data_IF_137205491118
#
_entry.id   IF_137205491118
#
_cell.length_a   1.000
_cell.length_b   1.000
_cell.length_c   1.000
_cell.angle_alpha   90.00
_cell.angle_beta   90.00
_cell.angle_gamma   90.00
#
_symmetry.space_group_name_H-M   'P 1'
#
loop_
_entity.id
_entity.type
_entity.pdbx_description
1 polymer ?
#
# COMPACT_ATOMS: atom_id res chain seq x y z
N UNK A 1 16.26 2.39 11.43
CA UNK A 1 15.48 3.11 10.14
C UNK A 1 15.11 4.22 9.93
N UNK A 2 15.48 5.47 9.07
CA UNK A 2 15.09 6.40 9.05
C UNK A 2 13.51 6.16 9.20
N UNK A 3 13.02 7.21 9.75
CA UNK A 3 11.20 7.04 9.88
C UNK A 3 10.31 8.58 9.48
N UNK A 4 9.60 8.43 9.54
CA UNK A 4 8.95 10.06 8.82
C UNK A 4 7.39 10.15 9.85
N UNK A 5 6.68 11.74 9.89
CA UNK A 5 5.73 11.44 10.11
C UNK A 5 4.76 11.54 9.47
N UNK A 6 3.60 10.54 9.27
CA UNK A 6 2.62 10.98 8.24
C UNK A 6 1.62 11.52 8.39
N UNK A 7 1.09 11.94 7.27
CA UNK A 7 0.25 13.23 7.55
C UNK A 7 -1.68 12.73 7.30
N UNK A 8 -1.93 11.95 8.53
CA UNK A 8 -3.07 11.10 8.75
C UNK A 8 -4.23 12.36 8.52
N UNK A 9 -4.39 13.40 8.60
CA UNK A 9 -5.61 14.08 8.28
C UNK A 9 -5.79 14.32 6.99
N UNK A 10 -4.85 13.88 5.88
CA UNK A 10 -5.49 13.94 4.41
C UNK A 10 -6.19 12.88 4.14
N UNK A 11 -6.46 11.53 4.98
CA UNK A 11 -7.07 10.25 4.71
C UNK A 11 -8.48 11.03 5.05
N UNK A 12 -9.49 10.46 4.34
CA UNK A 12 -11.09 10.37 4.88
C UNK A 12 -11.01 9.43 5.82
N UNK A 13 -12.20 10.01 6.43
CA UNK A 13 -12.00 9.12 8.12
C UNK A 13 -12.58 7.52 8.29
N UNK A 14 -12.96 7.20 7.03
CA UNK A 14 -12.81 5.60 7.07
C UNK A 14 -11.30 4.88 6.70
N UNK A 15 -10.39 5.38 5.62
CA UNK A 15 -9.33 5.35 6.23
C UNK A 15 -8.28 5.24 7.64
N UNK A 16 -8.64 6.89 7.97
CA UNK A 16 -8.14 6.91 9.24
C UNK A 16 -8.41 6.02 10.05
N UNK A 17 -9.93 5.35 10.37
CA UNK A 17 -9.87 4.25 11.23
C UNK A 17 -9.34 3.25 11.20
N UNK A 18 -9.24 2.45 9.82
CA UNK A 18 -8.76 1.30 9.41
C UNK A 18 -6.88 1.76 9.69
N UNK A 19 -6.54 3.10 9.74
CA UNK A 19 -4.71 2.83 9.60
C UNK A 19 -3.83 1.97 11.34
N UNK A 20 -4.25 2.46 12.25
CA UNK A 20 -3.98 0.96 13.51
C UNK A 20 -4.35 -0.27 12.76
N UNK A 21 -5.21 -0.49 11.89
CA UNK A 21 -5.41 -1.87 11.80
C UNK A 21 -4.60 -2.78 10.84
N UNK A 22 -3.85 -1.99 10.24
CA UNK A 22 -2.91 -2.02 8.90
C UNK A 22 -1.38 -2.50 9.77
N UNK A 23 -1.34 -2.28 10.78
CA UNK A 23 0.03 -3.02 11.51
C UNK A 23 0.66 -3.98 11.01
N UNK A 24 -0.43 -5.21 11.19
CA UNK A 24 0.48 -6.72 10.73
C UNK A 24 1.05 -6.45 9.06
N UNK A 25 0.80 -5.79 8.11
CA UNK A 25 1.08 -5.39 7.14
C UNK A 25 2.86 -5.33 7.30
N UNK A 26 3.11 -4.71 8.05
CA UNK A 26 4.53 -4.16 8.21
C UNK A 26 5.50 -5.59 8.19
N UNK A 27 4.98 -6.62 9.15
CA UNK A 27 5.16 -7.99 9.82
C UNK A 27 5.36 -8.90 8.85
N UNK A 28 4.60 -8.55 8.54
CA UNK A 28 4.38 -9.58 7.07
C UNK A 28 5.13 -8.79 5.55
N UNK A 29 6.10 -8.01 5.91
CA UNK A 29 7.44 -7.23 4.77
C UNK A 29 6.76 -6.79 3.58
N UNK A 30 5.56 -6.08 4.01
CA UNK A 30 4.78 -5.66 3.14
C UNK A 30 4.50 -4.02 3.26
N UNK A 31 4.91 -3.24 2.18
CA UNK A 31 5.14 -1.86 2.07
C UNK A 31 4.05 -1.34 1.19
N UNK A 32 3.76 -0.25 1.76
CA UNK A 32 2.98 0.58 1.06
C UNK A 32 3.66 1.82 0.16
N UNK A 33 2.83 1.37 -1.47
CA UNK A 33 3.28 1.92 -2.38
C UNK A 33 2.34 2.97 -3.11
N UNK A 34 2.37 3.67 -4.26
CA UNK A 34 0.94 3.96 -4.85
C UNK A 34 0.61 5.23 -4.20
N UNK A 35 -0.51 6.15 -4.59
CA UNK A 35 -1.47 7.00 -4.68
C UNK A 35 -1.16 7.81 -3.04
N UNK A 36 -1.45 7.15 -2.15
CA UNK A 36 -1.55 7.14 -0.75
C UNK A 36 -0.43 6.92 -0.46
N UNK A 37 0.66 6.58 -0.19
CA UNK A 37 1.77 6.14 -0.19
C UNK A 37 2.48 7.80 -0.58
N UNK A 38 2.43 8.42 -1.50
CA UNK A 38 2.43 10.42 -1.87
C UNK A 38 1.63 10.87 -0.57
N UNK A 39 0.25 10.78 -0.87
CA UNK A 39 -0.33 11.48 0.16
C UNK A 39 0.26 11.96 1.74
N UNK A 40 0.46 10.58 1.92
CA UNK A 40 0.67 10.77 3.77
C UNK A 40 1.69 11.52 3.41
N UNK A 41 3.06 11.70 2.66
CA UNK A 41 4.17 12.92 2.64
C UNK A 41 4.33 13.99 1.85
N UNK A 42 3.04 14.33 1.04
CA UNK A 42 3.11 15.70 1.02
C UNK A 42 2.47 16.18 1.57
N UNK A 43 1.02 15.63 1.50
CA UNK A 43 -0.51 15.93 1.67
C UNK A 43 -1.25 16.96 0.77
N UNK A 44 -1.05 16.27 -0.52
CA UNK A 44 -1.46 17.41 -1.49
C UNK A 44 -2.91 17.04 -2.74
N UNK A 45 -3.09 15.44 -1.78
CA UNK A 45 -4.51 15.44 -2.42
C UNK A 45 -4.55 13.81 -1.62
N UNK A 46 -6.25 14.04 -1.97
CA UNK A 46 -6.89 12.44 -0.95
C UNK A 46 -6.71 11.49 -2.13
N UNK A 47 -6.08 10.19 -1.10
CA UNK A 47 -6.18 8.86 -1.94
C UNK A 47 -7.09 7.91 -1.18
N UNK A 48 -7.64 7.28 -2.01
CA UNK A 48 -8.69 6.20 -1.46
C UNK A 48 -8.49 4.75 -1.39
N UNK A 49 -7.62 4.38 -1.39
CA UNK A 49 -6.85 3.09 -1.56
C UNK A 49 -5.73 2.77 -0.79
N UNK A 50 -5.23 1.38 -0.14
CA UNK A 50 -4.02 1.13 0.09
C UNK A 50 -3.59 0.20 -0.51
N UNK A 51 -2.58 0.03 -1.32
CA UNK A 51 -1.73 -0.38 -2.57
C UNK A 51 -0.35 -1.29 -1.92
N UNK A 52 -0.53 -2.37 -1.30
CA UNK A 52 0.71 -2.81 -0.59
C UNK A 52 1.57 -3.66 -1.09
N UNK A 53 2.98 -3.64 -1.45
CA UNK A 53 4.15 -4.58 -2.00
C UNK A 53 4.99 -5.53 -1.28
N UNK A 54 4.88 -6.71 -1.53
CA UNK A 54 5.90 -7.52 -0.77
C UNK A 54 6.82 -8.11 -1.75
N UNK A 55 8.34 -8.73 -1.09
CA UNK A 55 8.98 -9.43 -2.29
C UNK A 55 8.87 -10.39 -2.50
N UNK A 56 7.89 -11.48 -1.37
CA UNK A 56 7.85 -12.68 -1.53
C UNK A 56 6.20 -12.58 -1.89
N UNK A 57 6.19 -14.29 -2.77
CA UNK A 57 4.65 -14.50 -3.38
C UNK A 57 3.48 -14.33 -1.92
N UNK A 58 2.11 -13.49 -2.42
CA UNK A 58 1.65 -13.55 -1.20
C UNK A 58 0.79 -14.88 -0.67
N UNK A 59 1.01 -14.48 0.68
CA UNK A 59 0.18 -16.19 2.24
C UNK A 59 -0.47 -14.93 1.86
N UNK A 60 -2.00 -15.49 1.65
CA UNK A 60 -3.33 -15.13 1.59
C UNK A 60 -3.94 -15.83 2.82
N UNK A 61 -3.88 -16.32 3.44
CA UNK A 61 -3.45 -17.30 4.67
C UNK A 61 -3.62 -16.77 5.79
N UNK A 62 -1.90 -16.65 5.90
CA UNK A 62 -1.15 -15.88 7.01
C UNK A 62 -1.70 -14.10 6.94
N UNK A 63 -1.94 -13.86 5.87
CA UNK A 63 -2.92 -12.34 5.63
C UNK A 63 -4.42 -12.16 6.06
N UNK A 64 -4.47 -13.01 6.38
CA UNK A 64 -6.22 -13.41 6.44
C UNK A 64 -6.14 -13.63 8.30
N UNK A 65 -5.02 -14.37 8.46
CA UNK A 65 -4.92 -14.59 9.89
C UNK A 65 -4.56 -13.37 10.68
N UNK A 66 -3.96 -12.38 10.16
CA UNK A 66 -3.43 -11.09 10.90
C UNK A 66 -3.96 -10.62 10.60
N UNK A 67 -5.07 -10.14 9.49
CA UNK A 67 -6.14 -9.01 9.27
C UNK A 67 -7.45 -8.94 9.58
N UNK A 68 -8.04 -9.43 10.60
CA UNK A 68 -9.35 -9.56 10.80
C UNK A 68 -10.20 -8.38 9.20
N UNK A 69 -9.77 -7.49 9.39
CA UNK A 69 -10.16 -6.59 8.21
C UNK A 69 -10.29 -6.74 7.11
N UNK A 70 -9.50 -8.00 6.76
CA UNK A 70 -8.88 -8.69 5.31
C UNK A 70 -9.86 -9.88 5.22
N UNK A 71 -9.89 -10.92 6.19
CA UNK A 71 -10.61 -11.82 6.34
C UNK A 71 -12.17 -11.58 6.62
N UNK A 72 -12.91 -10.54 6.73
CA UNK A 72 -14.19 -10.15 6.66
C UNK A 72 -14.56 -8.99 5.68
N UNK A 73 -13.30 -8.62 4.92
CA UNK A 73 -13.61 -7.73 3.96
C UNK A 73 -14.41 -8.45 2.16
N UNK A 74 -14.89 -7.78 1.68
CA UNK A 74 -15.67 -8.38 0.33
C UNK A 74 -14.26 -8.65 -0.64
N UNK A 75 -13.67 -9.57 -0.85
CA UNK A 75 -13.08 -9.87 -1.97
C UNK A 75 -13.38 -9.15 -3.42
N UNK A 76 -12.58 -8.37 -4.08
CA UNK A 76 -12.64 -7.91 -5.13
C UNK A 76 -11.70 -8.67 -6.41
N UNK A 77 -10.71 -9.49 -5.94
CA UNK A 77 -9.81 -9.79 -6.84
C UNK A 77 -9.24 -10.70 -5.87
N UNK A 78 -8.88 -11.97 -6.49
CA UNK A 78 -7.60 -13.22 -5.65
C UNK A 78 -7.03 -13.66 -6.81
N UNK A 79 -6.14 -14.05 -7.08
CA UNK A 79 -5.02 -14.45 -7.84
C UNK A 79 -3.94 -15.10 -7.17
N UNK A 80 -2.94 -15.54 -7.77
CA UNK A 80 -1.90 -16.23 -7.24
C UNK A 80 -1.16 -15.12 -6.21
N UNK A 81 -0.75 -14.09 -6.90
CA UNK A 81 0.00 -13.08 -6.05
C UNK A 81 -0.68 -11.99 -5.59
N UNK A 82 -1.56 -11.88 -6.07
CA UNK A 82 -2.93 -10.72 -5.52
C UNK A 82 -3.73 -10.73 -4.98
N UNK A 83 -4.45 -10.00 -3.92
CA UNK A 83 -5.55 -10.02 -3.21
C UNK A 83 -5.58 -8.52 -3.37
N UNK A 84 -7.41 -7.93 -3.27
CA UNK A 84 -7.48 -7.01 -3.15
C UNK A 84 -9.15 -7.17 -2.58
N UNK A 85 -9.33 -6.25 -1.17
CA UNK A 85 -10.82 -6.83 -0.82
C UNK A 85 -11.16 -5.19 -0.71
N UNK A 86 -11.92 -4.71 -0.44
CA UNK A 86 -12.92 -4.35 -0.20
C UNK A 86 -13.57 -3.74 1.61
N UNK A 87 -12.89 -3.06 2.40
CA UNK A 87 -13.48 -2.80 3.78
C UNK A 87 -13.94 -1.89 4.48
N UNK A 88 -14.86 -1.48 4.79
CA UNK A 88 -15.24 0.06 5.38
C UNK A 88 -15.15 0.92 3.57
N UNK A 89 -15.43 0.51 3.13
CA UNK A 89 -15.18 1.10 1.43
C UNK A 89 -13.69 1.65 1.10
N UNK A 90 -13.07 0.93 1.88
CA UNK A 90 -11.48 1.38 1.41
C UNK A 90 -11.11 -0.02 0.81
N UNK A 91 -10.55 0.09 -0.11
CA UNK A 91 -9.97 -0.82 -1.02
C UNK A 91 -8.43 -0.96 -0.66
N UNK A 92 -7.89 -2.39 -0.35
CA UNK A 92 -7.00 -2.56 0.45
C UNK A 92 -6.56 -3.85 -1.01
N UNK A 93 -5.68 -3.16 -1.47
CA UNK A 93 -4.89 -4.06 -2.55
C UNK A 93 -3.33 -4.71 -2.09
N UNK A 94 -2.78 -6.33 -2.34
CA UNK A 94 -1.74 -7.11 -1.73
C UNK A 94 -1.04 -7.39 -2.48
N UNK A 95 0.11 -7.65 -3.34
CA UNK A 95 0.50 -7.69 -4.28
C UNK A 95 2.15 -8.66 -3.66
N UNK A 96 1.79 -9.94 -4.15
CA UNK A 96 3.62 -10.72 -3.75
C UNK A 96 4.40 -10.64 -4.92
N UNK A 97 4.54 -9.37 -5.81
CA UNK A 97 4.80 -8.93 -7.18
C UNK A 97 6.82 -8.78 -6.73
N UNK A 98 7.80 -9.04 -6.87
CA UNK A 98 9.10 -8.29 -6.01
C UNK A 98 9.32 -6.60 -6.89
N UNK A 99 8.55 -5.48 -6.11
CA UNK A 99 9.65 -4.71 -6.55
C UNK A 99 10.93 -4.19 -6.11
N UNK A 100 11.71 -3.49 -6.85
CA UNK A 100 13.06 -3.65 -7.37
C UNK A 100 12.90 -2.13 -6.52
N UNK A 101 13.70 -2.18 -5.22
CA UNK A 101 13.47 -0.91 -4.05
C UNK A 101 15.05 -0.10 -4.74
N UNK A 102 14.78 1.16 -5.21
CA UNK A 102 16.22 2.02 -5.21
C UNK A 102 16.55 2.54 -3.76
N UNK A 103 15.61 2.86 -2.72
CA UNK A 103 15.98 2.98 -1.10
C UNK A 103 15.30 2.22 -0.13
N UNK A 104 15.56 1.89 0.41
CA UNK A 104 14.93 1.24 2.01
C UNK A 104 13.74 1.98 2.02
N UNK A 105 12.90 1.30 2.31
CA UNK A 105 11.40 1.50 2.91
C UNK A 105 11.61 2.61 4.35
N UNK A 106 10.49 3.39 4.64
CA UNK A 106 10.80 4.20 5.93
C UNK A 106 9.62 3.61 6.80
N UNK A 107 9.79 3.30 7.84
CA UNK A 107 9.01 3.38 8.72
C UNK A 107 8.14 4.85 9.31
N UNK A 108 6.49 4.24 9.39
CA UNK A 108 6.02 5.79 10.14
C UNK A 108 6.36 5.99 11.33
N UNK A 109 6.31 7.21 11.89
CA UNK A 109 6.78 7.43 13.18
C UNK A 109 5.85 7.28 14.30
N UNK A 110 4.56 6.83 13.97
CA UNK A 110 4.00 6.05 14.94
C UNK A 110 3.77 4.75 14.72
N UNK A 111 5.00 4.13 14.25
CA UNK A 111 5.11 2.37 14.02
C UNK A 111 3.83 1.39 12.99
N UNK A 112 2.98 2.33 12.02
CA UNK A 112 1.87 1.37 11.29
C UNK A 112 2.50 0.75 10.64
N UNK A 113 3.07 1.86 9.64
CA UNK A 113 3.37 1.05 8.28
C UNK A 113 4.61 0.94 7.65
N UNK A 114 5.26 0.25 7.00
CA UNK A 114 6.55 0.31 6.26
C UNK A 114 5.97 1.33 4.67
N UNK A 115 6.75 2.53 3.96
CA UNK A 115 6.08 2.90 3.47
C UNK A 115 7.31 3.45 2.17
N UNK A 116 7.29 3.15 0.93
CA UNK A 116 8.32 3.30 -0.04
C UNK A 116 9.13 4.85 0.16
N UNK A 117 10.06 4.73 -0.29
CA UNK A 117 10.77 5.91 -0.33
C UNK A 117 10.54 6.57 -1.47
N UNK A 118 10.82 8.08 -1.11
CA UNK A 118 10.08 9.28 -1.78
C UNK A 118 10.64 8.97 -3.55
N UNK A 119 12.00 8.53 -3.70
CA UNK A 119 12.88 7.69 -5.12
C UNK A 119 12.23 6.44 -5.54
N UNK A 120 11.62 5.81 -4.77
CA UNK A 120 10.80 4.52 -5.22
C UNK A 120 9.29 4.95 -5.74
N UNK A 121 8.73 5.85 -5.23
CA UNK A 121 7.26 6.66 -5.19
C UNK A 121 7.76 7.36 -6.97
N UNK A 122 8.42 8.05 -6.85
CA UNK A 122 8.49 8.80 -8.05
C UNK A 122 9.05 7.96 -9.33
N UNK A 123 9.82 6.69 -8.88
CA UNK A 123 10.65 5.68 -9.79
C UNK A 123 8.94 5.02 -10.71
N UNK A 124 8.29 4.58 -9.66
CA UNK A 124 7.03 3.80 -9.52
C UNK A 124 6.24 4.52 -10.41
N UNK A 125 6.09 5.75 -10.05
CA UNK A 125 4.97 6.92 -10.97
C UNK A 125 5.35 7.01 -12.23
N UNK A 126 6.40 7.29 -12.64
CA UNK A 126 7.08 7.58 -14.06
C UNK A 126 7.09 6.16 -14.47
N UNK A 127 7.34 4.72 -13.81
CA UNK A 127 6.71 3.54 -14.55
C UNK A 127 5.51 3.28 -15.21
N UNK A 128 4.57 4.15 -14.43
CA UNK A 128 3.02 3.59 -14.60
C UNK A 128 2.52 4.59 -15.61
N UNK A 129 3.30 6.22 -15.90
CA UNK A 129 3.07 7.26 -16.89
C UNK A 129 3.72 6.20 -18.33
N UNK A 130 4.70 5.62 -17.98
CA UNK A 130 5.53 5.42 -19.12
C UNK A 130 4.62 4.27 -19.90
N UNK A 131 4.42 3.63 -19.18
CA UNK A 131 3.48 2.30 -19.50
C UNK A 131 1.91 2.35 -20.05
N UNK A 132 0.99 3.48 -19.37
CA UNK A 132 0.52 4.67 -19.82
C UNK A 132 -0.16 5.22 -21.17
N UNK A 133 1.65 5.45 -21.64
CA UNK A 133 1.35 6.35 -23.21
C UNK A 133 1.28 5.23 -24.24
N UNK A 134 2.59 3.85 -23.71
CA UNK A 134 1.98 2.90 -24.65
C UNK A 134 0.86 1.85 -24.58
N UNK A 135 -0.13 2.18 -24.08
CA UNK A 135 -1.00 1.80 -23.86
C UNK A 135 -2.66 2.49 -24.47
N UNK A 136 -2.26 3.65 -24.91
CA UNK A 136 -2.87 4.76 -25.65
C UNK A 136 -2.92 4.94 -26.92
N UNK A 137 -1.30 4.97 -27.48
CA UNK A 137 -1.03 4.67 -28.65
C UNK A 137 -0.96 3.58 -29.35
N UNK A 138 -1.84 2.83 -29.59
CA UNK A 138 -2.20 2.22 -31.04
C UNK A 138 -3.85 1.82 -31.52
#
# INVERSE_FOLDING_TARGET
MPSFKPRLSILPPEQQALWPLLRPTRNLGLVLYGGTAVALRCGNRESVDFDFFGPQPLDKDALRQAMPIVADGKVLQEEVDTLTVLTSRVKLSFFGVGVASLAPPELTDDGVLLIASPVDLLAHKLKVILHRIEAKDY
#
